data_IF_122508531691
#
_entry.id   IF_122508531691
#
_cell.length_a   1.000
_cell.length_b   1.000
_cell.length_c   1.000
_cell.angle_alpha   90.00
_cell.angle_beta   90.00
_cell.angle_gamma   90.00
#
_symmetry.space_group_name_H-M   'P 1'
#
loop_
_entity.id
_entity.type
_entity.pdbx_description
1 polymer ?
#
# COMPACT_ATOMS: atom_id res chain seq x y z
N UNK A 1 26.39 -5.48 15.73
CA UNK A 1 25.57 -6.44 15.42
C UNK A 1 24.31 -5.68 14.61
N UNK A 2 24.55 -4.23 14.46
CA UNK A 2 23.58 -3.83 13.72
C UNK A 2 23.69 -3.59 12.28
N UNK A 3 23.93 -4.49 11.93
CA UNK A 3 24.36 -4.42 10.21
C UNK A 3 22.90 -5.05 10.24
N UNK A 4 22.43 -6.85 10.36
CA UNK A 4 21.89 -7.29 10.04
C UNK A 4 20.22 -6.83 10.09
N UNK A 5 20.24 -5.93 11.35
CA UNK A 5 18.91 -5.49 11.64
C UNK A 5 18.30 -4.11 10.78
N UNK A 6 19.43 -3.70 9.92
CA UNK A 6 19.16 -2.37 9.18
C UNK A 6 19.40 -2.94 7.67
N UNK A 7 19.62 -4.37 7.07
CA UNK A 7 20.16 -5.05 6.06
C UNK A 7 18.18 -5.76 6.21
N UNK A 8 17.47 -5.81 7.05
CA UNK A 8 15.74 -6.55 6.74
C UNK A 8 15.31 -5.65 6.79
N UNK A 9 15.50 -4.38 7.51
CA UNK A 9 14.60 -3.53 7.03
C UNK A 9 14.90 -2.54 5.37
N UNK A 10 15.99 -2.45 5.29
CA UNK A 10 16.18 -2.00 3.74
C UNK A 10 15.73 -3.37 2.79
N UNK A 11 15.53 -4.46 3.24
CA UNK A 11 14.94 -5.29 2.37
C UNK A 11 13.69 -5.31 2.01
N UNK A 12 13.03 -5.52 3.50
CA UNK A 12 11.15 -5.13 3.08
C UNK A 12 10.56 -3.57 2.74
N UNK A 13 11.68 -2.76 3.18
CA UNK A 13 11.67 -1.08 2.18
C UNK A 13 11.64 -1.33 0.19
N UNK A 14 12.62 -2.50 0.19
CA UNK A 14 12.95 -2.60 -1.23
C UNK A 14 11.77 -3.50 -1.87
N UNK A 15 11.40 -4.27 -1.34
CA UNK A 15 9.91 -5.18 -1.49
C UNK A 15 9.34 -4.74 -1.91
N UNK A 16 8.64 -4.00 -0.60
CA UNK A 16 7.39 -2.93 -0.92
C UNK A 16 7.50 -2.16 -2.17
N UNK A 17 8.06 -1.33 -3.17
CA UNK A 17 8.50 -0.95 -4.61
C UNK A 17 8.53 -2.15 -5.34
N UNK A 18 9.09 -3.33 -5.41
CA UNK A 18 8.67 -4.56 -5.98
C UNK A 18 7.51 -4.89 -6.40
N UNK A 19 6.46 -4.64 -5.11
CA UNK A 19 5.47 -5.02 -5.12
C UNK A 19 4.22 -4.06 -5.60
N UNK A 20 4.89 -2.70 -5.40
CA UNK A 20 4.43 -1.30 -5.91
C UNK A 20 3.90 -1.74 -7.58
N UNK A 21 5.65 -2.02 -8.08
CA UNK A 21 5.28 -2.32 -9.79
C UNK A 21 4.69 -3.83 -9.95
N UNK A 22 4.63 -4.92 -9.46
CA UNK A 22 3.69 -6.04 -9.62
C UNK A 22 2.24 -5.38 -9.40
N UNK A 23 1.54 -4.36 -8.28
CA UNK A 23 0.28 -3.40 -8.38
C UNK A 23 0.36 -3.08 -9.78
N UNK A 24 0.52 -2.25 -10.37
CA UNK A 24 1.03 -1.71 -11.47
C UNK A 24 0.71 -2.64 -12.77
N UNK A 25 1.39 -3.79 -12.63
CA UNK A 25 1.59 -4.89 -13.80
C UNK A 25 0.43 -5.51 -13.44
N UNK A 26 -0.37 -5.72 -12.80
CA UNK A 26 -1.65 -6.13 -12.71
C UNK A 26 -2.68 -5.93 -13.28
N UNK A 27 -3.15 -6.63 -14.69
CA UNK A 27 -4.50 -6.65 -15.52
C UNK A 27 -5.43 -7.16 -14.80
N UNK A 28 -5.58 -7.68 -14.08
CA UNK A 28 -7.12 -8.75 -13.37
C UNK A 28 -7.50 -8.36 -11.94
N UNK A 29 -8.31 -7.87 -11.49
CA UNK A 29 -8.69 -7.54 -10.33
C UNK A 29 -8.40 -8.41 -9.06
N UNK A 30 -8.64 -9.73 -9.31
CA UNK A 30 -7.84 -10.67 -8.57
C UNK A 30 -6.50 -10.80 -8.07
N UNK A 31 -5.72 -10.57 -9.32
CA UNK A 31 -4.17 -10.84 -9.26
C UNK A 31 -3.58 -9.37 -8.32
N UNK A 32 -4.71 -8.14 -8.79
CA UNK A 32 -4.16 -6.89 -7.86
C UNK A 32 -4.81 -7.49 -6.59
N UNK A 33 -5.62 -7.75 -6.25
CA UNK A 33 -5.98 -8.02 -4.60
C UNK A 33 -4.89 -8.57 -4.11
N UNK A 34 -4.65 -10.05 -4.76
CA UNK A 34 -3.74 -11.02 -4.20
C UNK A 34 -2.06 -10.32 -4.06
N UNK A 35 -1.77 -9.45 -5.07
CA UNK A 35 -0.33 -8.65 -4.84
C UNK A 35 -0.78 -7.55 -3.35
N UNK A 36 -2.18 -6.96 -3.31
CA UNK A 36 -2.38 -5.59 -2.71
C UNK A 36 -2.40 -6.50 -0.90
N UNK A 37 -2.77 -7.42 -0.92
CA UNK A 37 -2.58 -8.53 0.02
C UNK A 37 -1.18 -8.84 0.65
N UNK A 38 -0.48 -9.28 -0.48
CA UNK A 38 1.16 -9.36 -0.38
C UNK A 38 1.90 -8.11 0.22
N UNK A 39 1.33 -6.74 -0.73
CA UNK A 39 1.83 -5.15 -0.21
C UNK A 39 1.38 -5.52 1.45
N UNK A 40 0.37 -5.35 2.06
CA UNK A 40 0.25 -4.75 2.86
C UNK A 40 0.91 -6.08 4.38
N UNK A 41 0.93 -7.00 4.17
CA UNK A 41 1.74 -8.06 4.72
C UNK A 41 3.40 -7.81 4.81
N UNK A 42 4.04 -7.36 3.65
CA UNK A 42 5.31 -6.88 3.50
C UNK A 42 5.42 -5.58 4.60
N UNK A 43 4.38 -4.74 4.44
CA UNK A 43 4.59 -3.48 5.23
C UNK A 43 3.83 -3.79 6.35
N UNK A 44 3.50 -4.71 7.01
CA UNK A 44 3.40 -4.91 8.77
C UNK A 44 4.36 -5.78 9.10
N UNK A 45 4.88 -6.93 8.20
CA UNK A 45 6.65 -7.15 8.64
C UNK A 45 7.67 -5.81 8.54
N UNK A 46 7.37 -5.08 8.02
CA UNK A 46 8.54 -3.76 8.02
C UNK A 46 8.18 -3.34 9.37
N UNK A 47 7.04 -2.65 9.36
CA UNK A 47 6.53 -1.99 11.01
C UNK A 47 6.99 -2.76 12.23
N UNK A 48 6.52 -3.86 11.78
CA UNK A 48 6.98 -5.23 12.75
C UNK A 48 8.37 -4.74 13.39
N UNK A 49 9.24 -4.97 12.60
CA UNK A 49 10.83 -4.98 12.25
C UNK A 49 11.27 -3.95 13.01
N UNK A 50 10.25 -2.15 12.66
CA UNK A 50 10.93 -1.42 13.14
C UNK A 50 10.22 -1.18 14.22
N UNK A 51 9.33 -1.71 14.82
CA UNK A 51 8.90 -1.75 16.23
C UNK A 51 10.00 -2.51 17.19
N UNK A 52 10.95 -3.77 16.44
CA UNK A 52 11.50 -4.51 17.08
C UNK A 52 12.86 -3.31 17.85
N UNK A 53 13.80 -2.88 16.48
CA UNK A 53 14.83 -1.60 16.26
C UNK A 53 14.46 -0.74 17.50
N UNK A 54 13.31 -0.27 17.02
CA UNK A 54 12.71 1.11 18.12
C UNK A 54 12.24 0.79 19.66
N UNK A 55 12.32 -0.70 19.90
CA UNK A 55 11.53 -0.69 21.33
C UNK A 55 10.64 -0.75 21.83
N UNK A 56 9.65 0.14 20.75
CA UNK A 56 8.57 1.06 20.35
C UNK A 56 7.31 -0.75 20.76
N UNK A 57 6.99 -0.86 22.19
CA UNK A 57 5.79 -1.44 21.92
C UNK A 57 4.46 -1.83 21.56
N UNK A 58 4.51 -0.34 21.75
CA UNK A 58 3.24 -0.01 21.33
C UNK A 58 2.79 -0.51 19.40
N UNK A 59 3.52 -0.21 18.58
CA UNK A 59 3.86 -0.17 17.08
C UNK A 59 3.65 -1.71 16.90
N UNK A 60 3.58 -2.64 17.77
CA UNK A 60 2.91 -4.24 17.59
C UNK A 60 1.75 -4.49 17.64
N UNK A 61 1.39 -3.97 18.17
CA UNK A 61 -0.84 -3.53 17.96
C UNK A 61 -0.58 -3.23 16.72
N UNK A 62 -0.17 -1.69 16.30
CA UNK A 62 -0.58 -1.03 15.13
C UNK A 62 -0.31 -2.18 13.75
N UNK A 63 0.84 -2.55 13.91
CA UNK A 63 0.90 -3.64 12.93
C UNK A 63 -0.05 -4.63 13.01
N UNK A 64 -0.08 -5.55 14.10
CA UNK A 64 -1.28 -6.34 14.16
C UNK A 64 -2.65 -6.02 13.85
N UNK A 65 -3.01 -4.47 13.68
CA UNK A 65 -3.89 -4.26 13.18
C UNK A 65 -3.90 -3.98 11.88
N UNK A 66 -3.22 -3.20 11.21
CA UNK A 66 -2.66 -3.38 10.04
C UNK A 66 -2.78 -4.45 9.33
N UNK A 67 -2.30 -5.62 9.42
CA UNK A 67 -2.01 -7.03 9.03
C UNK A 67 -3.58 -7.63 9.03
N UNK A 68 -4.08 -7.54 10.00
CA UNK A 68 -5.69 -8.05 10.19
C UNK A 68 -6.59 -7.23 8.94
N UNK A 69 -6.39 -5.97 8.98
CA UNK A 69 -7.74 -5.30 8.02
C UNK A 69 -7.17 -5.34 6.73
N UNK A 70 -5.67 -4.92 6.41
CA UNK A 70 -4.81 -4.28 5.36
C UNK A 70 -4.73 -5.98 4.39
N UNK A 71 -4.03 -6.83 4.92
CA UNK A 71 -3.81 -8.07 4.48
C UNK A 71 -5.11 -9.25 4.63
N UNK A 72 -6.11 -8.76 5.37
CA UNK A 72 -6.54 -9.83 5.27
C UNK A 72 -8.53 -9.71 5.24
N UNK A 73 -8.70 -8.64 6.33
CA UNK A 73 -10.14 -8.36 6.15
C UNK A 73 -10.66 -7.28 4.49
N UNK A 74 -10.03 -6.41 4.22
CA UNK A 74 -10.22 -5.40 2.49
C UNK A 74 -9.81 -6.76 1.45
N UNK A 75 -8.94 -7.07 1.57
CA UNK A 75 -8.91 -8.12 -0.08
C UNK A 75 -10.00 -9.22 0.04
N UNK A 76 -10.69 -9.88 1.16
CA UNK A 76 -11.49 -10.97 1.17
C UNK A 76 -12.77 -10.18 0.84
N UNK A 77 -13.38 -8.93 1.49
CA UNK A 77 -14.66 -8.05 1.69
C UNK A 77 -13.88 -7.54 -0.11
N UNK A 78 -12.86 -6.96 -0.67
CA UNK A 78 -12.95 -6.28 -2.06
C UNK A 78 -13.57 -7.82 -3.07
N UNK A 79 -12.94 -8.79 -2.43
CA UNK A 79 -13.41 -10.02 -3.34
C UNK A 79 -14.41 -10.71 -3.43
N UNK A 80 -15.49 -10.45 -2.25
CA UNK A 80 -16.97 -11.15 -2.14
C UNK A 80 -17.72 -9.58 -2.91
N UNK A 81 -17.13 -8.37 -3.14
CA UNK A 81 -18.26 -7.31 -4.29
C UNK A 81 -17.76 -7.71 -5.42
N UNK A 82 -16.28 -8.04 -5.67
CA UNK A 82 -16.26 -8.10 -7.39
C UNK A 82 -17.32 -9.80 -7.68
N UNK A 83 -17.25 -10.75 -7.10
CA UNK A 83 -17.59 -11.48 -7.22
C UNK A 83 -19.36 -11.17 -7.38
N UNK A 84 -19.88 -10.50 -6.75
CA UNK A 84 -21.53 -9.99 -6.19
C UNK A 84 -21.88 -9.04 -7.31
N UNK A 85 -21.22 -8.31 -7.62
CA UNK A 85 -21.33 -7.03 -8.83
C UNK A 85 -20.92 -6.96 -9.85
N UNK A 86 -20.53 -8.91 -10.36
CA UNK A 86 -20.08 -9.14 -11.76
C UNK A 86 -19.17 -8.10 -12.64
N UNK A 87 -18.83 -7.40 -12.48
CA UNK A 87 -17.91 -6.31 -12.61
C UNK A 87 -16.89 -6.92 -13.60
N UNK A 88 -16.93 -6.56 -14.94
CA UNK A 88 -15.89 -7.15 -15.88
C UNK A 88 -14.83 -7.45 -14.90
N UNK A 89 -13.96 -8.55 -15.65
CA UNK A 89 -12.80 -8.65 -15.17
C UNK A 89 -11.56 -8.20 -15.45
N UNK A 90 -11.65 -7.53 -16.29
CA UNK A 90 -10.26 -6.89 -17.09
C UNK A 90 -10.33 -5.22 -16.56
N UNK A 91 -9.51 -5.31 -15.82
CA UNK A 91 -8.70 -3.64 -15.88
C UNK A 91 -8.81 -2.81 -17.28
N UNK A 92 -9.36 -1.81 -17.55
CA UNK A 92 -9.13 -0.91 -18.56
C UNK A 92 -7.66 -0.51 -17.70
N UNK A 93 -6.43 -0.47 -18.46
CA UNK A 93 -5.42 0.85 -18.13
C UNK A 93 -5.26 1.27 -19.39
N UNK A 94 -5.29 2.61 -18.54
CA UNK A 94 -4.67 3.86 -19.60
C UNK A 94 -3.79 4.18 -19.86
N UNK A 95 -3.38 3.35 -20.78
CA UNK A 95 -1.42 3.89 -20.76
C UNK A 95 -0.72 3.18 -21.86
N UNK A 96 -1.01 2.20 -21.19
CA UNK A 96 -0.82 0.41 -21.41
C UNK A 96 0.46 0.21 -20.49
N UNK A 97 0.48 -1.48 -20.32
CA UNK A 97 1.45 -2.03 -19.04
C UNK A 97 3.21 -1.21 -18.59
N UNK A 98 3.66 -1.37 -19.79
CA UNK A 98 4.80 -1.02 -20.92
C UNK A 98 4.85 0.86 -20.68
N UNK A 99 4.33 1.41 -20.29
CA UNK A 99 4.45 3.21 -20.16
C UNK A 99 4.58 3.07 -18.74
N UNK A 100 3.20 2.63 -17.87
CA UNK A 100 3.18 2.57 -16.56
C UNK A 100 4.24 2.03 -15.89
N UNK A 101 5.38 1.17 -16.65
CA UNK A 101 6.20 0.89 -16.27
C UNK A 101 7.53 1.55 -15.96
N UNK A 102 7.66 2.61 -17.53
CA UNK A 102 8.43 3.23 -17.21
C UNK A 102 8.65 4.67 -16.55
N UNK A 103 7.21 4.70 -16.77
CA UNK A 103 6.73 5.84 -15.80
C UNK A 103 7.19 5.82 -14.03
N UNK A 104 6.93 4.68 -13.55
CA UNK A 104 6.99 3.99 -12.22
C UNK A 104 8.72 4.34 -12.26
N UNK A 105 9.25 3.63 -13.10
CA UNK A 105 10.70 3.70 -12.95
C UNK A 105 11.39 5.27 -13.11
N UNK A 106 10.78 5.87 -13.55
CA UNK A 106 11.27 7.33 -13.64
C UNK A 106 10.89 7.95 -12.12
N UNK A 107 9.65 7.44 -11.47
CA UNK A 107 9.14 7.94 -10.20
C UNK A 107 10.35 7.93 -9.37
N UNK A 108 10.72 6.03 -9.31
CA UNK A 108 11.55 5.70 -8.44
C UNK A 108 12.88 6.27 -8.30
N UNK A 109 13.27 6.83 -9.85
CA UNK A 109 14.41 7.44 -10.07
C UNK A 109 14.50 8.96 -9.26
N UNK A 110 13.30 9.67 -9.06
CA UNK A 110 13.13 10.76 -9.16
C UNK A 110 13.37 10.54 -7.36
N UNK A 111 11.92 9.74 -6.89
CA UNK A 111 12.15 9.40 -5.23
C UNK A 111 13.29 9.54 -4.60
N UNK A 112 14.26 8.80 -5.20
CA UNK A 112 15.91 9.05 -5.03
C UNK A 112 16.70 9.98 -5.01
N UNK A 113 16.59 10.98 -6.25
CA UNK A 113 16.95 11.86 -6.21
C UNK A 113 16.56 13.31 -5.93
N UNK A 114 15.58 12.87 -5.74
CA UNK A 114 14.84 13.80 -4.27
C UNK A 114 15.40 13.69 -2.81
N UNK A 115 15.70 12.58 -2.64
CA UNK A 115 15.68 12.61 -1.27
C UNK A 115 17.23 12.20 -1.02
N UNK A 116 18.08 11.85 -1.63
CA UNK A 116 19.80 12.23 -1.63
C UNK A 116 20.30 13.18 -1.25
N UNK A 117 19.89 14.77 -1.54
CA UNK A 117 20.19 15.64 -1.08
C UNK A 117 19.26 16.34 0.47
N UNK A 118 17.91 16.18 0.21
CA UNK A 118 17.45 16.29 1.49
C UNK A 118 18.06 15.66 2.81
N UNK A 119 18.31 14.71 2.84
CA UNK A 119 19.04 13.54 3.86
C UNK A 119 20.07 13.80 4.30
N UNK A 120 21.06 14.75 3.72
CA UNK A 120 22.60 14.86 3.89
C UNK A 120 23.06 15.34 5.20
N UNK A 121 21.89 15.93 6.43
CA UNK A 121 22.42 15.10 7.59
C UNK A 121 21.79 13.75 8.34
N UNK A 122 21.17 12.72 7.33
CA UNK A 122 20.95 11.48 7.90
C UNK A 122 21.94 10.58 7.66
N UNK A 123 21.85 9.00 8.79
CA UNK A 123 22.09 7.90 8.37
C UNK A 123 21.82 7.45 6.66
N UNK A 124 22.70 7.04 6.27
CA UNK A 124 22.85 6.44 4.82
C UNK A 124 21.62 5.66 4.45
N UNK A 125 21.40 4.73 4.84
CA UNK A 125 20.42 4.15 5.40
C UNK A 125 18.87 4.67 5.59
N UNK A 126 18.73 5.21 6.70
CA UNK A 126 17.98 6.23 7.12
C UNK A 126 17.06 6.75 5.72
N UNK A 127 18.27 7.34 4.84
CA UNK A 127 17.73 8.49 3.63
C UNK A 127 17.38 7.48 2.52
N UNK A 128 17.86 5.89 2.62
CA UNK A 128 17.18 4.84 1.59
C UNK A 128 16.19 4.67 1.98
N UNK A 129 15.66 3.97 3.14
CA UNK A 129 14.71 3.52 3.50
C UNK A 129 13.63 4.98 3.03
N UNK A 130 13.56 5.92 3.65
CA UNK A 130 12.91 7.45 3.18
C UNK A 130 12.40 7.44 1.76
N UNK A 131 13.39 7.12 0.86
CA UNK A 131 13.56 6.90 -0.69
C UNK A 131 12.68 6.32 -1.27
N UNK A 132 12.90 5.01 -0.71
CA UNK A 132 11.69 3.78 -1.17
C UNK A 132 10.33 3.99 -0.40
N UNK A 133 10.46 4.19 0.77
CA UNK A 133 9.06 5.17 1.33
C UNK A 133 8.46 5.86 -0.11
N UNK A 134 8.83 7.05 -0.60
CA UNK A 134 8.67 7.75 -1.38
C UNK A 134 8.27 7.12 -2.17
N UNK A 135 8.97 6.67 -3.14
CA UNK A 135 8.81 5.78 -4.38
C UNK A 135 7.37 5.09 -4.18
N UNK A 136 7.49 4.17 -2.87
CA UNK A 136 6.04 3.39 -2.87
C UNK A 136 4.87 4.43 -2.94
N UNK A 137 4.66 5.43 -2.32
CA UNK A 137 4.43 6.53 -1.97
C UNK A 137 3.72 7.49 -3.93
N UNK A 138 4.30 7.04 -4.56
CA UNK A 138 4.64 8.03 -5.99
C UNK A 138 3.79 6.90 -6.81
N UNK A 139 4.46 5.87 -6.90
CA UNK A 139 3.62 4.85 -7.41
C UNK A 139 2.36 3.95 -7.32
N UNK A 140 1.90 4.53 -6.42
CA UNK A 140 0.59 4.08 -5.17
C UNK A 140 -0.27 5.71 -5.74
N UNK A 141 0.35 6.50 -5.78
CA UNK A 141 -0.30 7.28 -7.08
C UNK A 141 -0.26 7.11 -8.18
N UNK A 142 0.70 7.04 -9.20
CA UNK A 142 0.40 6.70 -10.26
C UNK A 142 -0.81 5.48 -10.92
N UNK A 143 -0.72 4.56 -9.95
CA UNK A 143 -1.78 3.51 -9.74
C UNK A 143 -3.09 4.18 -9.85
N UNK A 144 -3.30 5.21 -9.00
CA UNK A 144 -4.55 5.84 -8.77
C UNK A 144 -5.08 6.76 -10.36
N UNK A 145 -3.82 7.18 -10.70
CA UNK A 145 -4.43 7.92 -11.90
C UNK A 145 -4.62 7.23 -13.36
N UNK A 146 -3.80 5.66 -13.19
CA UNK A 146 -4.05 5.09 -14.74
C UNK A 146 -5.39 4.15 -14.45
N UNK A 147 -5.93 4.21 -13.12
CA UNK A 147 -7.01 3.37 -13.32
C UNK A 147 -7.87 3.83 -12.78
N UNK A 148 -9.29 3.57 -13.47
CA UNK A 148 -10.64 4.04 -13.58
C UNK A 148 -11.83 3.38 -12.89
N UNK A 149 -11.13 1.98 -12.22
CA UNK A 149 -12.33 0.91 -11.77
C UNK A 149 -12.37 0.90 -10.02
N UNK A 150 -13.41 1.54 -9.45
CA UNK A 150 -13.57 2.22 -8.25
C UNK A 150 -12.47 1.13 -7.10
N UNK A 151 -12.36 -0.30 -7.44
CA UNK A 151 -11.50 -0.85 -6.75
C UNK A 151 -10.36 -1.17 -7.08
N UNK A 152 -9.97 -0.92 -7.82
CA UNK A 152 -7.93 -0.11 -8.25
C UNK A 152 -7.91 0.97 -7.56
N UNK A 153 -8.83 1.94 -7.33
CA UNK A 153 -8.57 3.17 -7.14
C UNK A 153 -8.35 3.14 -5.45
N UNK A 154 -9.55 2.17 -5.37
CA UNK A 154 -8.99 1.90 -3.71
C UNK A 154 -7.81 0.83 -3.23
N UNK A 155 -7.56 0.27 -3.91
CA UNK A 155 -6.05 -0.41 -3.67
C UNK A 155 -5.25 0.58 -4.26
N UNK A 156 -4.93 1.73 -4.99
CA UNK A 156 -3.78 2.45 -5.04
C UNK A 156 -4.07 3.70 -4.43
N UNK A 157 -4.94 3.61 -3.50
CA UNK A 157 -5.15 4.88 -2.23
C UNK A 157 -4.54 4.10 -1.31
N UNK A 158 -4.67 2.82 -0.84
CA UNK A 158 -4.35 1.82 0.36
C UNK A 158 -2.83 2.00 0.05
N UNK A 159 -1.91 1.79 -1.25
CA UNK A 159 -0.77 1.34 -1.39
C UNK A 159 -0.17 2.51 -1.58
N UNK A 160 -0.57 4.00 -1.49
CA UNK A 160 -0.05 5.13 -1.30
C UNK A 160 0.50 5.23 0.45
N UNK A 161 -1.12 5.02 1.00
CA UNK A 161 -0.99 5.39 2.32
C UNK A 161 0.48 3.92 2.77
N UNK A 162 0.00 3.02 2.35
CA UNK A 162 1.33 1.88 2.80
C UNK A 162 2.51 2.68 2.63
N UNK A 163 2.58 3.55 1.99
CA UNK A 163 4.24 4.15 1.57
C UNK A 163 4.00 5.41 1.95
N UNK A 164 3.27 6.12 3.01
CA UNK A 164 3.12 6.74 4.17
C UNK A 164 3.48 6.48 5.66
N UNK A 165 2.89 5.36 5.39
CA UNK A 165 3.51 4.04 6.98
C UNK A 165 4.79 3.60 6.88
N UNK A 166 5.09 3.39 5.41
CA UNK A 166 6.18 3.19 5.16
C UNK A 166 7.60 4.19 5.49
N UNK A 167 7.08 5.58 5.57
CA UNK A 167 7.76 6.51 5.87
C UNK A 167 7.84 6.86 7.64
N UNK A 168 6.48 6.86 8.12
CA UNK A 168 6.40 7.46 9.07
C UNK A 168 7.16 6.24 10.26
N UNK A 169 7.60 4.95 9.75
CA UNK A 169 7.71 3.87 10.41
C UNK A 169 9.73 3.57 10.20
N UNK A 170 10.20 4.03 9.10
CA UNK A 170 11.34 4.36 8.83
C UNK A 170 11.79 6.15 10.02
N UNK A 171 10.91 6.23 10.24
CA UNK A 171 10.75 7.78 11.03
C UNK A 171 11.48 7.86 12.53
N UNK A 172 12.73 8.03 12.79
CA UNK A 172 13.19 7.38 14.73
C UNK A 172 12.14 8.49 15.14
N UNK A 173 11.15 8.14 16.16
CA UNK A 173 10.17 9.19 16.93
C UNK A 173 8.82 9.54 16.24
N UNK A 174 8.64 9.02 15.34
CA UNK A 174 7.18 8.96 14.64
C UNK A 174 6.16 8.02 14.64
N UNK A 175 5.84 7.47 16.30
CA UNK A 175 4.85 6.43 16.17
C UNK A 175 3.61 6.56 15.91
N UNK A 176 3.18 7.97 16.08
CA UNK A 176 1.94 8.30 16.06
C UNK A 176 1.48 8.59 14.72
N UNK A 177 2.23 9.11 13.90
CA UNK A 177 2.19 9.14 12.46
C UNK A 177 1.56 7.56 12.18
N UNK A 178 2.37 6.15 12.36
CA UNK A 178 1.94 5.39 11.92
C UNK A 178 0.61 4.97 12.43
N UNK A 179 0.77 5.31 13.54
CA UNK A 179 -0.88 5.15 14.45
C UNK A 179 -2.09 5.55 13.61
N UNK A 180 -1.52 6.69 13.76
CA UNK A 180 -3.09 7.94 12.87
C UNK A 180 -3.49 7.43 11.68
N UNK A 181 -1.98 6.96 11.18
CA UNK A 181 -2.18 6.38 9.43
C UNK A 181 -3.10 5.12 9.05
N UNK A 182 -2.23 4.11 10.10
CA UNK A 182 -3.32 2.63 10.69
C UNK A 182 -4.82 3.04 10.58
N UNK A 183 -4.77 3.50 11.92
CA UNK A 183 -6.34 4.26 11.95
C UNK A 183 -7.27 4.61 10.97
N UNK A 184 -6.87 5.40 10.11
CA UNK A 184 -7.84 6.43 8.89
C UNK A 184 -7.69 5.48 8.34
N UNK A 185 -6.35 4.25 7.80
CA UNK A 185 -7.11 3.10 7.14
C UNK A 185 -8.22 2.15 7.02
N UNK A 186 -8.53 1.59 8.63
CA UNK A 186 -9.68 0.95 8.94
C UNK A 186 -10.74 1.76 8.52
N UNK A 187 -10.85 3.30 8.60
CA UNK A 187 -12.20 3.70 8.65
C UNK A 187 -12.44 4.03 7.25
N UNK A 188 -11.37 4.39 6.26
CA UNK A 188 -11.48 4.32 4.53
C UNK A 188 -12.13 2.66 4.30
N UNK A 189 -11.60 1.37 4.50
CA UNK A 189 -11.59 0.21 4.55
C UNK A 189 -13.25 0.43 5.16
N UNK A 190 -13.69 0.68 6.39
CA UNK A 190 -15.14 0.50 6.47
C UNK A 190 -16.26 1.49 5.75
N UNK A 191 -15.45 2.42 5.55
CA UNK A 191 -16.71 3.29 4.38
C UNK A 191 -16.72 2.41 2.80
N UNK A 192 -15.87 2.04 2.21
CA UNK A 192 -15.41 1.29 0.94
C UNK A 192 -16.57 0.28 1.39
N UNK A 193 -15.80 -0.92 2.14
CA UNK A 193 -16.93 -2.13 2.55
C UNK A 193 -18.73 -1.76 2.72
N UNK A 194 -18.91 0.02 3.06
CA UNK A 194 -20.40 -0.13 3.71
C UNK A 194 -20.87 0.57 2.34
N UNK A 195 -20.38 1.28 1.57
CA UNK A 195 -20.49 1.78 0.35
C UNK A 195 -21.15 0.76 -0.96
N UNK A 196 -20.07 -0.19 -1.03
CA UNK A 196 -20.38 -1.33 -1.76
C UNK A 196 -21.58 -2.18 -1.49
N UNK A 197 -21.35 -2.51 -0.44
CA UNK A 197 -22.19 -3.20 0.33
C UNK A 197 -23.79 -2.64 0.34
N UNK A 198 -23.73 -1.45 0.31
CA UNK A 198 -25.19 -0.67 0.00
C UNK A 198 -25.91 -0.58 -1.33
N UNK A 199 -24.88 -0.42 -2.40
CA UNK A 199 -24.68 -0.30 -3.84
C UNK A 199 -25.26 -2.08 -4.40
N UNK A 200 -25.13 -3.06 -3.45
CA UNK A 200 -25.09 -4.04 -3.81
C UNK A 200 -26.81 -4.42 -3.84
N UNK A 201 -27.22 -3.96 -2.73
CA UNK A 201 -28.71 -4.00 -1.63
C UNK A 201 -29.54 -3.66 -3.54
N UNK A 202 -29.19 -2.13 -3.54
CA UNK A 202 -30.09 -1.54 -4.45
C UNK A 202 -30.01 -2.19 -5.35
N UNK A 203 -29.53 -2.90 -6.29
CA UNK A 203 -29.64 -3.30 -7.41
C UNK A 203 -30.29 -4.81 -7.21
N UNK A 204 -30.70 -5.41 -6.23
CA UNK A 204 -31.68 -6.60 -6.15
C UNK A 204 -33.37 -5.99 -5.59
N UNK A 205 -32.97 -4.69 -4.59
CA UNK A 205 -34.35 -4.26 -4.39
C UNK A 205 -35.13 -3.75 -5.81
N UNK A 206 -34.53 -3.72 -7.18
CA UNK A 206 -34.60 -3.17 -8.17
C UNK A 206 -35.16 -4.59 -9.24
N UNK A 207 -35.15 -5.80 -9.18
CA UNK A 207 -35.08 -6.74 -9.98
C UNK A 207 -37.27 -7.43 -9.24
N UNK A 208 -36.98 -7.35 -8.03
CA UNK A 208 -37.95 -8.25 -7.60
C UNK A 208 -39.51 -6.67 -7.44
N UNK A 209 -39.38 -6.47 -8.52
CA UNK A 209 -40.68 -5.27 -8.84
C UNK A 209 -41.12 -5.23 -10.32
#
# INVERSE_FOLDING_TARGET
>A
MHSLEFDIAHFLAGGMVVLSFLLLYQDRVYALLNVFALHSLVLALAVGWQAYIQEAHHLYVTAGIALVFKAIVIPMALRRIVRRLGIHRTLEVVGGVGRDMLAGAALVALAIMVMLPVTVGADALAREDLAFALAVLLLGLLLMVNRHNAISLVIGFMSLENGLVLAAAGARGMPLAVEISVAFSVLIALIVIGVFLFRIRERFDSVDM
#
